data_IF_858286844844
#
_entry.id   IF_858286844844
#
_cell.length_a   1.000
_cell.length_b   1.000
_cell.length_c   1.000
_cell.angle_alpha   90.00
_cell.angle_beta   90.00
_cell.angle_gamma   90.00
#
_symmetry.space_group_name_H-M   'P 1'
#
loop_
_entity.id
_entity.type
_entity.pdbx_description
1 polymer ?
2 non-polymer ?
3 non-polymer ?
#
# COMPACT_ATOMS: atom_id res chain seq x y z
N UNK A 1 8.90 -5.44 5.83
CA UNK A 1 7.74 -5.76 4.95
C UNK A 1 6.45 -5.32 5.62
N UNK A 2 5.82 -4.31 5.08
CA UNK A 2 4.55 -3.81 5.69
C UNK A 2 3.49 -3.63 4.60
N UNK A 3 2.24 -3.66 4.98
CA UNK A 3 1.16 -3.46 3.97
C UNK A 3 0.56 -2.06 4.18
N UNK A 4 0.41 -1.30 3.13
CA UNK A 4 -0.17 0.07 3.31
C UNK A 4 -1.26 0.31 2.26
N UNK A 5 -2.50 0.11 2.62
CA UNK A 5 -3.60 0.33 1.63
C UNK A 5 -4.76 1.07 2.30
N UNK A 6 -5.78 1.37 1.53
CA UNK A 6 -6.95 2.09 2.08
C UNK A 6 -8.22 1.38 1.62
N UNK A 7 -9.17 1.20 2.49
CA UNK A 7 -10.42 0.51 2.08
C UNK A 7 -11.63 1.11 2.78
N UNK A 8 -12.79 0.98 2.20
CA UNK A 8 -14.01 1.56 2.82
C UNK A 8 -14.55 0.60 3.89
N UNK A 9 -15.75 0.82 4.34
CA UNK A 9 -16.33 -0.06 5.40
C UNK A 9 -16.37 -1.53 4.93
N UNK A 10 -16.74 -1.77 3.69
CA UNK A 10 -16.80 -3.18 3.20
C UNK A 10 -15.39 -3.74 2.99
N UNK A 11 -14.46 -2.91 2.63
CA UNK A 11 -13.06 -3.40 2.42
C UNK A 11 -12.70 -3.33 0.93
N UNK A 12 -13.12 -2.29 0.27
CA UNK A 12 -12.79 -2.14 -1.18
C UNK A 12 -11.43 -1.45 -1.30
N UNK A 13 -10.82 -1.48 -2.46
CA UNK A 13 -9.51 -0.78 -2.61
C UNK A 13 -9.55 0.09 -3.86
N UNK A 14 -9.62 -0.51 -5.04
CA UNK A 14 -9.64 0.32 -6.28
C UNK A 14 -10.40 -0.44 -7.37
N UNK A 15 -11.16 0.26 -8.18
CA UNK A 15 -11.93 -0.43 -9.25
C UNK A 15 -11.52 0.13 -10.61
N UNK A 16 -11.18 -0.73 -11.53
CA UNK A 16 -10.79 -0.26 -12.90
C UNK A 16 -9.69 0.81 -12.84
N UNK A 17 -8.59 0.54 -12.19
CA UNK A 17 -7.48 1.53 -12.16
C UNK A 17 -7.72 2.65 -11.14
N UNK A 18 -8.48 3.65 -11.52
CA UNK A 18 -8.73 4.81 -10.61
C UNK A 18 -9.51 4.41 -9.36
N UNK A 19 -9.09 4.91 -8.22
CA UNK A 19 -9.81 4.60 -6.95
C UNK A 19 -11.29 4.96 -7.12
N UNK A 20 -12.13 4.40 -6.28
CA UNK A 20 -13.61 4.60 -6.27
C UNK A 20 -13.96 5.89 -5.50
N UNK A 21 -13.21 6.20 -4.48
CA UNK A 21 -13.51 7.42 -3.67
C UNK A 21 -12.36 8.42 -3.79
N UNK A 22 -12.67 9.68 -3.93
CA UNK A 22 -11.59 10.71 -4.03
C UNK A 22 -11.27 11.22 -2.62
N UNK A 23 -10.25 10.70 -2.00
CA UNK A 23 -9.89 11.16 -0.63
C UNK A 23 -8.49 11.78 -0.63
N UNK A 24 -8.43 13.08 -0.62
CA UNK A 24 -7.15 13.87 -0.62
C UNK A 24 -6.39 13.63 0.68
N UNK A 25 -7.10 13.53 1.77
CA UNK A 25 -6.42 13.28 3.09
C UNK A 25 -5.79 11.89 3.08
N UNK A 26 -6.29 10.99 2.28
CA UNK A 26 -5.73 9.61 2.25
C UNK A 26 -4.40 9.64 1.48
N UNK A 27 -4.35 10.34 0.37
CA UNK A 27 -3.09 10.40 -0.41
C UNK A 27 -1.94 10.85 0.51
N UNK A 28 -2.15 11.92 1.24
CA UNK A 28 -1.08 12.40 2.17
C UNK A 28 -0.71 11.27 3.13
N UNK A 29 -1.69 10.51 3.56
CA UNK A 29 -1.41 9.38 4.49
C UNK A 29 -0.53 8.35 3.77
N UNK A 30 -0.78 8.15 2.50
CA UNK A 30 0.03 7.16 1.73
C UNK A 30 1.47 7.67 1.59
N UNK A 31 1.63 8.91 1.20
CA UNK A 31 3.00 9.48 1.04
C UNK A 31 3.69 9.50 2.41
N UNK A 32 3.13 10.25 3.34
CA UNK A 32 3.74 10.34 4.70
C UNK A 32 4.08 8.94 5.24
N UNK A 33 3.24 7.98 4.98
CA UNK A 33 3.49 6.59 5.50
C UNK A 33 4.64 5.92 4.74
N UNK A 34 4.99 6.41 3.57
CA UNK A 34 6.09 5.75 2.80
C UNK A 34 7.24 6.74 2.56
N UNK A 35 7.45 7.67 3.45
CA UNK A 35 8.56 8.64 3.27
C UNK A 35 9.87 8.00 3.70
N UNK A 36 10.79 7.83 2.79
CA UNK A 36 12.10 7.21 3.15
C UNK A 36 11.97 5.69 3.25
N UNK A 37 10.88 5.14 2.75
CA UNK A 37 10.71 3.65 2.83
C UNK A 37 10.55 3.08 1.41
N UNK A 38 10.75 1.81 1.24
CA UNK A 38 10.61 1.20 -0.11
C UNK A 38 9.12 1.01 -0.44
N UNK A 39 8.67 1.55 -1.53
CA UNK A 39 7.22 1.43 -1.89
C UNK A 39 7.06 0.37 -2.99
N UNK A 40 6.48 -0.75 -2.67
CA UNK A 40 6.29 -1.83 -3.69
C UNK A 40 4.94 -1.66 -4.40
N UNK A 41 4.97 -1.40 -5.68
CA UNK A 41 3.71 -1.24 -6.46
C UNK A 41 3.78 -2.12 -7.70
N UNK A 42 2.79 -2.94 -7.93
CA UNK A 42 2.81 -3.84 -9.11
C UNK A 42 2.70 -3.04 -10.42
N UNK A 43 3.16 -3.61 -11.50
CA UNK A 43 3.12 -2.92 -12.82
C UNK A 43 1.73 -2.34 -13.11
N UNK A 44 0.69 -2.88 -12.51
CA UNK A 44 -0.67 -2.35 -12.78
C UNK A 44 -0.85 -1.01 -12.05
N UNK A 45 -0.47 -0.95 -10.81
CA UNK A 45 -0.64 0.32 -10.04
C UNK A 45 0.36 1.36 -10.56
N UNK A 46 1.63 1.02 -10.62
CA UNK A 46 2.65 2.00 -11.11
C UNK A 46 2.20 2.59 -12.45
N UNK A 47 1.49 1.82 -13.24
CA UNK A 47 1.03 2.34 -14.56
C UNK A 47 -0.26 3.16 -14.37
N UNK A 48 -0.93 2.98 -13.27
CA UNK A 48 -2.19 3.75 -13.03
C UNK A 48 -1.91 4.97 -12.14
N UNK A 49 -0.83 4.95 -11.40
CA UNK A 49 -0.50 6.10 -10.50
C UNK A 49 -0.63 7.42 -11.28
N UNK A 50 -0.87 8.50 -10.56
CA UNK A 50 -1.02 9.89 -11.10
C UNK A 50 0.36 10.55 -11.30
N UNK A 51 1.13 10.65 -10.24
CA UNK A 51 2.47 11.29 -10.38
C UNK A 51 3.58 10.30 -10.00
N UNK A 52 4.25 9.74 -10.97
CA UNK A 52 5.34 8.77 -10.68
C UNK A 52 6.66 9.30 -11.23
N UNK A 53 7.73 9.13 -10.47
CA UNK A 53 7.76 8.50 -9.10
C UNK A 53 7.49 9.56 -8.03
N UNK A 54 7.40 9.15 -6.79
CA UNK A 54 7.14 10.13 -5.70
C UNK A 54 8.43 10.90 -5.37
N UNK A 55 8.26 12.10 -4.87
CA UNK A 55 9.38 13.03 -4.47
C UNK A 55 10.02 12.58 -3.17
N UNK A 56 11.33 12.52 -3.13
CA UNK A 56 12.04 12.10 -1.88
C UNK A 56 11.42 10.81 -1.30
N UNK A 57 11.04 9.90 -2.15
CA UNK A 57 10.44 8.62 -1.64
C UNK A 57 10.95 7.45 -2.48
N UNK A 58 11.25 6.34 -1.85
CA UNK A 58 11.76 5.16 -2.61
C UNK A 58 10.57 4.40 -3.22
N UNK A 59 10.57 4.26 -4.51
CA UNK A 59 9.45 3.53 -5.18
C UNK A 59 9.99 2.35 -5.98
N UNK A 60 9.40 1.19 -5.84
CA UNK A 60 9.88 0.00 -6.61
C UNK A 60 8.73 -0.57 -7.42
N UNK A 61 8.97 -0.90 -8.67
CA UNK A 61 7.87 -1.45 -9.52
C UNK A 61 8.02 -2.97 -9.63
N UNK A 62 6.92 -3.67 -9.78
CA UNK A 62 6.99 -5.16 -9.90
C UNK A 62 6.39 -5.57 -11.24
N UNK A 63 7.12 -6.32 -12.02
CA UNK A 63 6.59 -6.75 -13.35
C UNK A 63 7.18 -8.10 -13.74
N UNK A 64 6.53 -8.79 -14.66
CA UNK A 64 7.05 -10.12 -15.11
C UNK A 64 7.84 -9.94 -16.41
N UNK A 65 8.01 -8.73 -16.86
CA UNK A 65 8.76 -8.50 -18.13
C UNK A 65 10.26 -8.38 -17.82
N UNK A 66 11.07 -8.29 -18.84
CA UNK A 66 12.54 -8.16 -18.61
C UNK A 66 13.05 -6.85 -19.21
N UNK A 67 12.23 -6.17 -19.98
CA UNK A 67 12.68 -4.88 -20.59
C UNK A 67 11.98 -3.71 -19.91
N UNK A 68 11.51 -3.89 -18.70
CA UNK A 68 10.83 -2.78 -17.99
C UNK A 68 11.82 -1.63 -17.80
N UNK A 69 11.64 -0.54 -18.51
CA UNK A 69 12.60 0.60 -18.36
C UNK A 69 11.98 1.70 -17.49
N UNK A 70 12.51 1.91 -16.32
CA UNK A 70 11.97 2.97 -15.42
C UNK A 70 13.15 3.70 -14.75
N UNK A 71 13.63 4.75 -15.36
CA UNK A 71 14.78 5.49 -14.76
C UNK A 71 14.27 6.37 -13.61
N UNK A 72 14.88 6.27 -12.46
CA UNK A 72 14.44 7.10 -11.30
C UNK A 72 13.72 6.20 -10.30
N UNK A 73 13.01 5.22 -10.78
CA UNK A 73 12.28 4.31 -9.86
C UNK A 73 12.90 2.91 -9.89
N UNK A 74 12.97 2.28 -8.74
CA UNK A 74 13.57 0.90 -8.69
C UNK A 74 12.74 -0.04 -9.56
N UNK A 75 13.29 -1.16 -9.96
CA UNK A 75 12.52 -2.12 -10.80
C UNK A 75 12.93 -3.54 -10.45
N UNK A 76 12.00 -4.42 -10.20
CA UNK A 76 12.35 -5.82 -9.84
C UNK A 76 11.33 -6.78 -10.46
N UNK A 77 11.66 -8.04 -10.56
CA UNK A 77 10.72 -9.02 -11.15
C UNK A 77 10.71 -10.29 -10.30
N UNK A 78 10.93 -10.17 -9.02
CA UNK A 78 10.94 -11.38 -8.14
C UNK A 78 10.93 -10.95 -6.67
N UNK A 79 9.84 -11.13 -5.99
CA UNK A 79 9.75 -10.73 -4.55
C UNK A 79 11.03 -11.11 -3.80
N UNK A 80 11.69 -12.17 -4.21
CA UNK A 80 12.94 -12.59 -3.53
C UNK A 80 13.95 -11.45 -3.59
N UNK A 81 14.10 -10.83 -4.73
CA UNK A 81 15.08 -9.71 -4.86
C UNK A 81 14.64 -8.53 -3.99
N UNK A 82 13.37 -8.18 -4.05
CA UNK A 82 12.87 -7.04 -3.23
C UNK A 82 13.17 -7.29 -1.75
N UNK A 83 12.94 -8.50 -1.29
CA UNK A 83 13.20 -8.82 0.15
C UNK A 83 14.68 -8.57 0.47
N UNK A 84 15.54 -8.76 -0.49
CA UNK A 84 16.99 -8.54 -0.23
C UNK A 84 17.25 -7.06 0.04
N UNK A 85 16.88 -6.21 -0.88
CA UNK A 85 17.12 -4.73 -0.71
C UNK A 85 16.75 -4.27 0.70
N UNK A 86 15.54 -4.49 1.13
CA UNK A 86 15.12 -4.04 2.49
C UNK A 86 16.08 -4.61 3.55
N UNK A 87 16.41 -5.87 3.44
CA UNK A 87 17.35 -6.47 4.43
C UNK A 87 18.70 -5.77 4.34
N UNK A 88 19.02 -5.23 3.20
CA UNK A 88 20.34 -4.56 3.03
C UNK A 88 20.23 -3.06 3.37
N UNK A 89 19.06 -2.50 3.34
CA UNK A 89 18.93 -1.05 3.65
C UNK A 89 18.58 -0.86 5.14
N UNK A 90 19.45 -0.19 5.86
CA UNK A 90 19.31 0.12 7.32
C UNK A 90 18.43 1.36 7.53
N UNK A 91 17.92 1.93 6.47
CA UNK A 91 17.05 3.13 6.59
C UNK A 91 15.89 3.05 5.59
N UNK A 92 15.72 1.91 4.98
CA UNK A 92 14.61 1.73 3.99
C UNK A 92 14.12 0.29 4.08
N UNK A 93 13.00 0.07 4.73
CA UNK A 93 12.50 -1.33 4.85
C UNK A 93 11.63 -1.69 3.64
N UNK A 94 10.89 -2.75 3.76
CA UNK A 94 10.00 -3.18 2.65
C UNK A 94 8.56 -2.74 2.94
N UNK A 95 8.00 -1.89 2.14
CA UNK A 95 6.61 -1.44 2.36
C UNK A 95 5.77 -1.76 1.13
N UNK A 96 4.65 -2.41 1.31
CA UNK A 96 3.81 -2.78 0.14
C UNK A 96 2.87 -1.62 -0.20
N UNK A 97 2.61 -1.42 -1.47
CA UNK A 97 1.67 -0.32 -1.88
C UNK A 97 0.57 -0.91 -2.77
N UNK A 98 0.62 -2.18 -3.04
CA UNK A 98 -0.44 -2.82 -3.87
C UNK A 98 0.01 -2.96 -5.33
N UNK A 99 -0.92 -3.18 -6.25
CA UNK A 99 -2.35 -3.29 -5.87
C UNK A 99 -2.65 -4.61 -5.15
N UNK A 100 -3.77 -5.22 -5.46
CA UNK A 100 -4.14 -6.50 -4.80
C UNK A 100 -3.12 -7.58 -5.13
N UNK A 101 -2.65 -7.62 -6.34
CA UNK A 101 -1.67 -8.67 -6.72
C UNK A 101 -0.45 -8.60 -5.80
N UNK A 102 -0.01 -7.42 -5.44
CA UNK A 102 1.21 -7.33 -4.57
C UNK A 102 0.84 -7.65 -3.11
N UNK A 103 -0.39 -7.46 -2.72
CA UNK A 103 -0.75 -7.77 -1.31
C UNK A 103 -0.82 -9.29 -1.12
N UNK A 104 -1.02 -10.02 -2.20
CA UNK A 104 -1.12 -11.49 -2.08
C UNK A 104 0.28 -12.12 -2.02
N UNK A 105 1.14 -11.76 -2.93
CA UNK A 105 2.52 -12.36 -2.91
C UNK A 105 3.21 -12.06 -1.58
N UNK A 106 2.91 -10.93 -0.98
CA UNK A 106 3.59 -10.57 0.31
C UNK A 106 2.70 -10.92 1.51
N UNK A 107 1.48 -11.37 1.29
CA UNK A 107 0.58 -11.68 2.45
C UNK A 107 1.28 -12.63 3.45
N UNK A 108 2.03 -13.60 2.97
CA UNK A 108 2.70 -14.54 3.91
C UNK A 108 3.82 -13.83 4.68
N UNK A 109 4.55 -12.97 4.04
CA UNK A 109 5.66 -12.24 4.71
C UNK A 109 5.20 -10.84 5.08
N UNK A 110 4.61 -10.67 6.23
CA UNK A 110 4.13 -9.31 6.63
C UNK A 110 4.75 -8.92 7.98
N UNK A 111 4.96 -7.65 8.20
CA UNK A 111 5.56 -7.19 9.49
C UNK A 111 4.72 -6.05 10.07
N UNK A 112 4.21 -5.19 9.21
CA UNK A 112 3.38 -4.04 9.69
C UNK A 112 2.21 -3.84 8.73
N UNK A 113 1.02 -3.66 9.27
CA UNK A 113 -0.17 -3.48 8.39
C UNK A 113 -0.75 -2.07 8.58
N UNK A 114 -0.97 -1.35 7.51
CA UNK A 114 -1.54 0.02 7.62
C UNK A 114 -2.79 0.11 6.74
N UNK A 115 -3.95 0.08 7.34
CA UNK A 115 -5.21 0.14 6.53
C UNK A 115 -6.05 1.36 6.91
N UNK A 116 -6.64 1.99 5.93
CA UNK A 116 -7.50 3.18 6.19
C UNK A 116 -8.97 2.78 5.98
N UNK A 117 -9.75 2.75 7.03
CA UNK A 117 -11.19 2.37 6.87
C UNK A 117 -12.04 3.63 6.74
N UNK A 118 -12.66 3.83 5.60
CA UNK A 118 -13.50 5.04 5.41
C UNK A 118 -14.90 4.78 5.95
N UNK A 119 -15.64 5.81 6.27
CA UNK A 119 -17.00 5.63 6.81
C UNK A 119 -17.99 5.42 5.65
N UNK A 120 -17.68 5.97 4.49
CA UNK A 120 -18.60 5.79 3.33
C UNK A 120 -18.45 4.37 2.78
N UNK A 121 -19.35 3.96 1.92
CA UNK A 121 -19.27 2.58 1.37
C UNK A 121 -19.26 2.63 -0.17
N UNK A 122 -18.21 2.13 -0.78
CA UNK A 122 -18.12 2.16 -2.26
C UNK A 122 -18.17 0.73 -2.81
N UNK A 123 -18.46 0.58 -4.08
CA UNK A 123 -18.52 -0.79 -4.68
C UNK A 123 -17.44 -0.92 -5.76
N UNK A 124 -17.15 -2.13 -6.17
CA UNK A 124 -16.11 -2.34 -7.23
C UNK A 124 -15.98 -3.83 -7.50
N UNK A 125 -14.81 -4.27 -7.91
CA UNK A 125 -14.62 -5.74 -8.18
C UNK A 125 -13.25 -6.17 -7.63
N UNK A 126 -12.40 -5.22 -7.32
CA UNK A 126 -11.05 -5.55 -6.76
C UNK A 126 -11.02 -5.11 -5.30
N UNK A 127 -10.78 -6.03 -4.39
CA UNK A 127 -10.74 -5.65 -2.95
C UNK A 127 -9.43 -6.14 -2.33
N UNK A 128 -9.12 -5.67 -1.16
CA UNK A 128 -7.86 -6.10 -0.49
C UNK A 128 -7.92 -7.59 -0.20
N UNK A 129 -6.78 -8.22 -0.07
CA UNK A 129 -6.74 -9.68 0.20
C UNK A 129 -7.12 -9.94 1.67
N UNK A 130 -7.33 -11.20 1.98
CA UNK A 130 -7.73 -11.69 3.35
C UNK A 130 -6.51 -11.69 4.28
N UNK A 131 -6.40 -10.70 5.12
CA UNK A 131 -5.24 -10.64 6.06
C UNK A 131 -5.61 -11.34 7.37
N UNK A 132 -4.62 -11.76 8.12
CA UNK A 132 -4.92 -12.48 9.40
C UNK A 132 -4.90 -11.49 10.57
N UNK A 133 -5.86 -10.58 10.61
CA UNK A 133 -5.91 -9.58 11.71
C UNK A 133 -5.81 -10.28 13.08
N UNK A 134 -6.31 -11.48 13.18
CA UNK A 134 -6.25 -12.20 14.48
C UNK A 134 -4.80 -12.51 14.86
N UNK A 135 -3.92 -12.62 13.89
CA UNK A 135 -2.49 -12.92 14.21
C UNK A 135 -1.72 -11.61 14.43
N UNK A 136 -2.30 -10.50 14.07
CA UNK A 136 -1.60 -9.20 14.27
C UNK A 136 -2.36 -8.37 15.30
N UNK A 137 -1.75 -7.31 15.79
CA UNK A 137 -2.44 -6.45 16.79
C UNK A 137 -2.21 -4.98 16.42
N UNK A 138 -3.26 -4.20 16.41
CA UNK A 138 -3.09 -2.75 16.05
C UNK A 138 -2.34 -2.04 17.17
N UNK A 139 -1.20 -1.47 16.85
CA UNK A 139 -0.41 -0.76 17.90
C UNK A 139 -0.74 0.74 17.88
N UNK A 140 -1.21 1.24 16.77
CA UNK A 140 -1.53 2.70 16.70
C UNK A 140 -2.76 2.92 15.80
N UNK A 141 -3.64 3.79 16.20
CA UNK A 141 -4.86 4.05 15.38
C UNK A 141 -5.26 5.52 15.55
N UNK A 142 -5.53 6.19 14.46
CA UNK A 142 -5.94 7.63 14.55
C UNK A 142 -7.20 7.82 13.71
N UNK A 143 -8.21 8.43 14.27
CA UNK A 143 -9.46 8.65 13.49
C UNK A 143 -9.59 10.13 13.17
N UNK A 144 -9.88 10.46 11.94
CA UNK A 144 -10.02 11.90 11.57
C UNK A 144 -11.36 12.13 10.85
N UNK A 145 -12.10 13.11 11.27
CA UNK A 145 -13.41 13.40 10.64
C UNK A 145 -13.19 14.34 9.45
N UNK A 146 -14.13 14.39 8.55
CA UNK A 146 -13.97 15.29 7.36
C UNK A 146 -15.31 15.95 7.02
N UNK A 147 -15.27 17.06 6.33
CA UNK A 147 -16.52 17.77 5.94
C UNK A 147 -17.41 16.84 5.10
N UNK A 148 -16.87 15.75 4.61
CA UNK A 148 -17.68 14.80 3.79
C UNK A 148 -17.89 13.51 4.57
N UNK A 149 -19.13 13.15 4.79
CA UNK A 149 -19.58 11.92 5.53
C UNK A 149 -18.79 10.69 5.05
N UNK A 150 -18.67 10.52 3.76
CA UNK A 150 -17.95 9.33 3.23
C UNK A 150 -16.43 9.55 3.28
N UNK A 151 -15.98 10.76 3.07
CA UNK A 151 -14.51 11.01 3.09
C UNK A 151 -13.96 10.88 4.53
N UNK A 152 -14.79 10.62 5.49
CA UNK A 152 -14.29 10.44 6.88
C UNK A 152 -13.59 9.08 6.95
N UNK A 153 -12.62 8.92 7.82
CA UNK A 153 -11.94 7.59 7.87
C UNK A 153 -10.99 7.50 9.05
N UNK A 154 -10.42 6.34 9.25
CA UNK A 154 -9.47 6.14 10.38
C UNK A 154 -8.22 5.42 9.87
N UNK A 155 -7.10 5.57 10.53
CA UNK A 155 -5.86 4.89 10.09
C UNK A 155 -5.53 3.78 11.09
N UNK A 156 -5.35 2.57 10.62
CA UNK A 156 -5.04 1.46 11.57
C UNK A 156 -3.64 0.89 11.28
N UNK A 157 -2.77 0.91 12.26
CA UNK A 157 -1.39 0.37 12.06
C UNK A 157 -1.21 -0.88 12.92
N UNK A 158 -0.81 -1.99 12.34
CA UNK A 158 -0.64 -3.24 13.15
C UNK A 158 0.82 -3.68 13.17
N UNK A 159 1.14 -4.57 14.07
CA UNK A 159 2.54 -5.11 14.16
C UNK A 159 2.44 -6.61 14.41
N UNK A 160 3.32 -7.41 13.87
CA UNK A 160 3.23 -8.88 14.09
C UNK A 160 3.83 -9.27 15.44
N UNK A 161 3.12 -10.05 16.20
CA UNK A 161 3.64 -10.49 17.53
C UNK A 161 4.61 -11.66 17.33
N UNK A 162 5.44 -11.92 18.30
CA UNK A 162 6.40 -13.06 18.17
C UNK A 162 6.21 -14.03 19.34
X LIG B 1 -1.95 -4.92 -9.16
X LIG B 1 -1.85 -5.37 -7.75
X LIG B 1 -1.79 -3.47 -9.42
X LIG B 1 -1.01 -5.78 -10.11
X LIG B 1 0.33 -6.12 -9.71
X LIG B 1 1.15 -6.52 -10.92
X LIG B 1 2.54 -6.72 -10.52
X LIG B 1 0.75 -7.81 -11.60
X LIG B 1 -0.31 -7.60 -12.54
X LIG B 1 2.04 -8.23 -12.29
X LIG B 1 2.25 -7.59 -13.53
X LIG B 1 3.09 -7.79 -11.28
X LIG B 1 3.48 -8.84 -10.35
X LIG B 1 2.74 -9.36 -9.30
X LIG B 1 3.35 -10.30 -8.63
X LIG B 1 4.58 -10.43 -9.28
X LIG B 1 5.69 -11.27 -9.06
X LIG B 1 5.75 -12.16 -8.08
X LIG B 1 6.74 -11.14 -9.89
X LIG B 1 6.68 -10.24 -10.88
X LIG B 1 5.69 -9.39 -11.19
X LIG B 1 4.66 -9.54 -10.34
X LIG B 1 -3.40 -5.41 -9.77
X LIG B 1 -4.87 -5.80 -9.13
X LIG B 1 -5.84 -5.88 -10.24
X LIG B 1 -4.72 -6.99 -8.27
X LIG B 1 -5.09 -4.48 -8.27
X LIG B 1 -4.66 -3.20 -8.76
X LIG B 1 -5.71 -2.15 -8.45
X LIG B 1 -5.94 -2.08 -7.02
X LIG B 1 -5.36 -0.73 -8.85
X LIG B 1 -5.65 -0.48 -10.22
X LIG B 1 -6.27 0.09 -7.93
X LIG B 1 -7.61 0.21 -8.43
X LIG B 1 -6.25 -0.75 -6.66
X LIG B 1 -5.28 -0.31 -5.66
X LIG B 1 -5.43 -0.15 -4.34
X LIG B 1 -4.50 0.18 -3.49
X LIG B 1 -5.07 0.33 -2.18
X LIG B 1 -4.04 0.58 -1.42
X LIG B 1 -6.35 0.23 -1.75
X LIG B 1 -3.11 0.40 -4.02
X LIG B 1 -2.88 0.25 -5.43
X LIG B 1 -3.91 -0.08 -6.32
X LIG B 1 2.56 -8.30 -15.02
X LIG B 1 3.73 -7.35 -15.47
X LIG B 1 3.13 -9.63 -14.56
X LIG B 1 1.28 -7.92 -15.77
X LIG B 1 0.31 -6.96 -9.00
X LIG B 1 0.78 -5.26 -9.22
X LIG B 1 1.11 -5.74 -11.68
X LIG B 1 0.44 -8.57 -10.88
X LIG B 1 -1.10 -7.34 -12.06
X LIG B 1 2.08 -9.31 -12.46
X LIG B 1 4.02 -7.46 -11.75
X LIG B 1 1.74 -9.00 -9.05
X LIG B 1 6.57 -12.73 -7.97
X LIG B 1 5.04 -12.16 -7.35
X LIG B 1 7.56 -10.18 -11.51
X LIG B 1 -4.52 -3.27 -9.84
X LIG B 1 -3.71 -2.94 -8.30
X LIG B 1 -6.65 -2.39 -8.96
X LIG B 1 -4.31 -0.49 -8.64
X LIG B 1 -5.08 -1.01 -10.77
X LIG B 1 -5.89 1.10 -7.76
X LIG B 1 -7.79 1.12 -8.65
X LIG B 1 -7.22 -0.74 -6.15
X LIG B 1 -6.42 -0.30 -3.94
X LIG B 1 -7.10 0.06 -2.42
X LIG B 1 -6.55 0.22 -0.77
X LIG B 1 -2.47 -0.33 -3.51
X LIG B 1 -2.84 1.42 -3.75
X LIG B 1 -1.87 0.42 -5.81
X LIG B 1 -3.77 -0.12 -7.41
X LIG C 1 -3.94 5.06 -0.45
X LIG C 1 -3.37 4.26 0.52
X LIG C 1 -3.71 4.45 1.84
X LIG C 1 -2.48 3.27 0.17
X LIG C 1 -2.15 3.08 -1.16
X LIG C 1 -1.26 2.09 -1.51
X LIG C 1 -2.71 3.89 -2.14
X LIG C 1 -3.62 4.87 -1.77
X LIG C 1 -2.36 3.68 -3.59
X LIG C 1 -2.61 4.89 -4.45
X LIG C 1 -3.55 4.82 -5.47
X LIG C 1 -3.79 5.94 -6.28
X LIG C 1 -3.09 7.13 -6.05
X LIG C 1 -2.15 7.20 -5.03
X LIG C 1 -1.91 6.08 -4.22
X LIG C 1 -4.74 5.88 -7.31
X LIG C 1 -3.33 8.23 -6.85
X LIG C 1 -1.46 8.39 -4.81
X LIG C 1 -5.45 4.69 -7.51
X LIG C 1 -4.44 9.03 -6.55
X LIG C 1 -0.52 8.45 -3.77
X LIG C 1 -4.57 5.76 -0.19
X LIG C 1 -3.31 3.88 2.55
X LIG C 1 -4.35 5.16 2.10
X LIG C 1 -1.01 1.94 -2.46
X LIG C 1 -0.85 1.52 -0.83
X LIG C 1 -4.07 5.52 -2.54
X LIG C 1 -2.94 2.85 -3.98
X LIG C 1 -1.30 3.43 -3.66
X LIG C 1 -4.11 3.89 -5.64
X LIG C 1 -1.16 6.11 -3.41
X LIG C 1 -6.01 4.39 -6.64
X LIG C 1 -4.76 3.86 -7.76
X LIG C 1 -6.14 4.78 -8.35
X LIG C 1 -5.05 9.20 -7.43
X LIG C 1 -4.14 9.99 -6.16
X LIG C 1 -5.08 8.56 -5.81
X LIG C 1 -0.19 9.49 -3.61
X LIG C 1 0.37 7.86 -3.98
X LIG C 1 -0.94 8.09 -2.83
#
# INVERSE_FOLDING_TARGET
>A
TAFLWAQDRDGLIGKDGHLPWHLPDDLHYFRAQTVGKIMVVGRRTYESFPKRPLPERTNVVLTHQEDYQAQGAVVVHDVAAVFAYAKQHPDQELVIAGGAQIFTAFKDDVDTLLVTRLAGSFEGDTKMIPLNWDDFTKVSSRTVEDTNPALTHTYEVWQKKA
>B hetero
1 NDP PA O1A O2A O5B C5B C4B O4B C3B O3B C2B O2B C1B N9A C8A N7A C5A C6A N6A N1A C2A N3A C4A O3 PN O1N O2N O5D C5D C4D O4D C3D O3D C2D O2D C1D N1N C2N C3N C7N O7N N7N C4N C5N C6N P2B O1X O2X O3X H51A H52A H4B H3B HO3A H2B H1B H8A H61A H62A H2A H51N H52N H4D H3D HO3N H2D HO2N H1D H2N H71N H72N H41N H42N H5N H6N
>C hetero
1 TRR N1 C2 N2 N3 C4 N4 C5 C6 C7 C11 C12 C13 C14 C15 C16 O13 O14 O15 C17 C18 C19 H1 H21 H22 H41 H42 H6 H71 H72 H12 H16 H171 H172 H173 H181 H182 H183 H191 H192 H193
#
